data_IF_995347904695
#
_entry.id   IF_995347904695
#
_cell.length_a   1.000
_cell.length_b   1.000
_cell.length_c   1.000
_cell.angle_alpha   90.00
_cell.angle_beta   90.00
_cell.angle_gamma   90.00
#
_symmetry.space_group_name_H-M   'P 1'
#
loop_
_entity.id
_entity.type
_entity.pdbx_description
1 polymer ?
#
# COMPACT_ATOMS: atom_id res chain seq x y z
N UNK A 1 -23.39 -5.91 -20.21
CA UNK A 1 -22.49 -4.86 -18.77
C UNK A 1 -21.34 -4.87 -18.72
N UNK A 2 -20.38 -4.12 -18.76
CA UNK A 2 -19.52 -4.19 -18.52
C UNK A 2 -19.01 -3.88 -16.71
N UNK A 3 -18.21 -4.80 -16.14
CA UNK A 3 -18.46 -4.64 -14.47
C UNK A 3 -16.48 -4.93 -14.32
N UNK A 4 -16.34 -4.34 -13.53
CA UNK A 4 -14.82 -4.95 -13.07
C UNK A 4 -14.67 -5.12 -11.84
N UNK A 5 -13.55 -6.10 -11.66
CA UNK A 5 -12.96 -6.45 -10.32
C UNK A 5 -11.41 -6.26 -9.77
N UNK A 6 -11.13 -5.60 -8.99
CA UNK A 6 -9.90 -5.37 -7.91
C UNK A 6 -9.57 -6.79 -7.30
N UNK A 7 -9.02 -7.22 -7.19
CA UNK A 7 -8.31 -8.75 -6.19
C UNK A 7 -6.85 -8.13 -5.79
N UNK A 8 -7.09 -8.47 -4.28
CA UNK A 8 -5.77 -8.45 -3.82
C UNK A 8 -4.84 -9.45 -3.63
N UNK A 9 -4.16 -9.91 -4.11
CA UNK A 9 -3.28 -11.10 -4.67
C UNK A 9 -2.43 -10.91 -3.36
N UNK A 10 -2.79 -11.58 -2.14
CA UNK A 10 -1.37 -12.06 -1.22
C UNK A 10 -0.30 -13.17 -1.24
N UNK A 11 -0.53 -13.96 -2.57
CA UNK A 11 0.36 -14.76 -3.35
C UNK A 11 1.94 -13.97 -3.19
N UNK A 12 3.06 -14.70 -3.01
CA UNK A 12 4.44 -14.41 -2.88
C UNK A 12 4.71 -14.08 -4.71
N UNK A 13 5.40 -12.94 -5.12
CA UNK A 13 5.86 -12.78 -6.70
C UNK A 13 6.36 -14.21 -6.63
N UNK A 14 6.68 -14.72 -7.97
CA UNK A 14 7.84 -15.80 -8.34
C UNK A 14 8.90 -15.14 -8.33
N UNK A 15 9.72 -15.59 -7.34
CA UNK A 15 11.00 -15.33 -7.56
C UNK A 15 11.86 -15.27 -9.09
N UNK A 16 11.80 -14.33 -10.01
CA UNK A 16 12.35 -14.02 -10.78
C UNK A 16 13.77 -14.56 -10.71
N UNK A 17 14.53 -15.45 -11.28
CA UNK A 17 15.67 -15.94 -11.30
C UNK A 17 16.77 -14.92 -10.54
N UNK A 18 16.94 -14.91 -9.82
CA UNK A 18 17.77 -14.06 -9.15
C UNK A 18 19.27 -14.07 -9.52
N UNK A 19 19.80 -13.57 -10.68
CA UNK A 19 21.42 -13.70 -10.50
C UNK A 19 22.09 -13.79 -9.15
N UNK A 20 22.28 -14.75 -8.93
CA UNK A 20 23.10 -14.52 -7.63
C UNK A 20 24.15 -13.44 -7.27
N UNK A 21 23.18 -12.42 -6.71
CA UNK A 21 24.29 -11.26 -5.58
C UNK A 21 25.29 -12.00 -5.44
N UNK A 22 26.53 -11.72 -5.73
CA UNK A 22 28.27 -11.56 -4.86
C UNK A 22 27.73 -11.13 -3.90
N UNK A 23 27.27 -11.89 -2.74
CA UNK A 23 27.69 -11.43 -0.99
C UNK A 23 26.77 -11.92 -0.86
N UNK A 24 27.23 -11.66 0.30
CA UNK A 24 25.67 -12.02 1.90
C UNK A 24 24.47 -10.41 1.64
N UNK A 25 23.21 -11.72 1.64
CA UNK A 25 21.76 -10.55 1.59
C UNK A 25 21.57 -11.63 3.48
N UNK A 26 20.18 -10.65 3.64
CA UNK A 26 19.30 -11.02 5.00
C UNK A 26 19.05 -12.50 5.05
N UNK A 27 18.91 -12.97 4.35
CA UNK A 27 17.97 -14.52 3.93
C UNK A 27 19.67 -15.50 4.32
N UNK A 28 20.71 -14.96 3.68
CA UNK A 28 21.65 -15.76 4.19
C UNK A 28 21.98 -16.02 5.75
N UNK A 29 21.41 -15.39 6.59
CA UNK A 29 21.04 -15.66 7.98
C UNK A 29 20.16 -16.34 8.59
N UNK A 30 19.21 -16.91 7.48
CA UNK A 30 18.20 -17.50 8.12
C UNK A 30 18.61 -18.92 8.64
N UNK A 31 19.54 -19.24 7.33
CA UNK A 31 20.08 -20.67 7.46
C UNK A 31 21.13 -21.08 7.97
N UNK A 32 22.31 -20.26 7.99
CA UNK A 32 23.42 -20.19 8.62
C UNK A 32 23.36 -20.60 10.02
N UNK A 33 24.52 -21.70 10.37
CA UNK A 33 24.83 -21.87 11.77
C UNK A 33 25.56 -21.37 12.42
N UNK A 34 25.71 -21.31 13.95
CA UNK A 34 26.74 -20.35 14.05
C UNK A 34 28.09 -21.01 13.64
N UNK A 35 28.47 -21.91 13.47
CA UNK A 35 30.06 -21.96 13.00
C UNK A 35 30.30 -21.95 12.00
N UNK A 36 29.32 -21.84 10.56
CA UNK A 36 29.52 -21.25 9.58
C UNK A 36 29.63 -19.42 9.31
N UNK A 37 28.63 -19.39 9.97
CA UNK A 37 28.76 -17.93 10.76
C UNK A 37 29.77 -16.96 10.96
N UNK A 38 30.54 -17.81 12.00
CA UNK A 38 31.85 -17.57 12.47
C UNK A 38 32.84 -17.25 11.54
N UNK A 39 32.99 -18.46 10.73
CA UNK A 39 33.74 -18.28 9.25
C UNK A 39 33.97 -17.87 8.70
N UNK A 40 32.19 -16.78 8.58
CA UNK A 40 32.25 -15.68 7.09
C UNK A 40 33.59 -14.37 7.30
N UNK A 41 33.75 -14.40 5.93
CA UNK A 41 35.03 -13.09 6.23
C UNK A 41 34.45 -11.96 6.48
N UNK A 42 35.36 -11.33 7.02
CA UNK A 42 34.79 -9.98 7.89
C UNK A 42 35.00 -9.03 6.84
N UNK A 43 35.32 -8.73 6.13
CA UNK A 43 35.10 -8.14 5.13
C UNK A 43 33.78 -8.12 4.18
N UNK A 44 33.23 -9.18 3.74
CA UNK A 44 32.13 -9.46 3.52
C UNK A 44 30.61 -9.25 5.00
N UNK A 45 30.79 -9.34 5.91
CA UNK A 45 30.20 -8.84 7.06
C UNK A 45 30.11 -7.67 6.92
N UNK A 46 31.21 -6.71 7.01
CA UNK A 46 31.41 -5.27 7.24
C UNK A 46 31.04 -5.02 6.02
N UNK A 47 30.84 -4.95 4.35
CA UNK A 47 30.09 -4.71 3.42
C UNK A 47 28.25 -4.72 3.94
N UNK A 48 28.04 -5.95 4.51
CA UNK A 48 26.84 -6.46 4.35
C UNK A 48 26.32 -5.38 5.47
N UNK A 49 26.64 -5.27 6.40
CA UNK A 49 26.27 -4.18 7.84
C UNK A 49 26.31 -2.52 7.17
N UNK A 50 27.29 -2.17 6.50
CA UNK A 50 27.19 -1.07 5.90
C UNK A 50 26.07 -0.83 4.96
N UNK A 51 25.57 -1.57 4.16
CA UNK A 51 25.36 -1.18 3.00
C UNK A 51 23.53 -1.40 3.31
N UNK A 52 23.48 -2.17 4.70
CA UNK A 52 22.10 -2.04 5.91
C UNK A 52 21.92 -1.24 6.98
N UNK A 53 22.69 0.08 6.34
CA UNK A 53 22.60 0.88 7.63
C UNK A 53 22.87 0.57 9.25
N UNK A 54 23.20 -0.61 9.78
CA UNK A 54 23.51 -0.93 10.74
C UNK A 54 24.47 0.37 11.66
N UNK A 55 24.18 0.90 12.72
CA UNK A 55 25.07 1.76 13.67
C UNK A 55 26.60 1.25 13.27
N UNK A 56 27.34 2.25 13.37
CA UNK A 56 28.31 2.43 13.33
C UNK A 56 29.42 1.37 14.19
N UNK A 57 28.75 1.48 15.56
CA UNK A 57 29.59 0.95 16.51
C UNK A 57 29.17 -0.57 16.27
N UNK A 58 28.67 -1.13 15.10
CA UNK A 58 28.89 -2.55 15.12
C UNK A 58 29.77 -2.85 13.34
N UNK A 59 30.75 -3.71 14.15
CA UNK A 59 31.69 -4.08 12.90
C UNK A 59 31.41 -5.91 12.59
N UNK A 60 31.99 -6.42 11.87
CA UNK A 60 31.96 -7.74 11.77
C UNK A 60 32.78 -8.34 12.77
N UNK A 61 33.62 -8.05 13.32
CA UNK A 61 34.26 -8.56 14.88
C UNK A 61 33.51 -8.99 15.95
N UNK A 62 32.84 -7.58 16.25
CA UNK A 62 32.17 -7.19 17.47
C UNK A 62 31.31 -7.70 17.41
N UNK A 63 30.20 -8.10 16.55
CA UNK A 63 29.11 -9.10 15.47
C UNK A 63 29.48 -10.56 16.02
N UNK A 64 30.62 -10.94 15.59
CA UNK A 64 30.60 -12.77 15.52
C UNK A 64 31.23 -12.65 17.28
N UNK A 65 31.95 -11.75 17.88
CA UNK A 65 31.96 -12.06 19.12
C UNK A 65 30.66 -11.90 20.07
N UNK A 66 29.45 -11.43 19.46
CA UNK A 66 28.12 -11.44 20.33
C UNK A 66 27.79 -13.09 19.86
N UNK A 67 27.40 -12.94 18.37
CA UNK A 67 27.48 -14.60 17.95
C UNK A 67 27.76 -15.68 19.10
N UNK A 68 29.37 -15.50 18.88
CA UNK A 68 29.90 -16.44 19.48
C UNK A 68 30.22 -16.44 21.66
N UNK A 69 29.54 -15.69 22.24
CA UNK A 69 29.15 -15.16 23.60
C UNK A 69 27.82 -15.67 23.44
N UNK A 70 26.71 -16.11 22.89
CA UNK A 70 25.60 -16.33 22.33
C UNK A 70 24.55 -14.76 22.92
N UNK A 71 24.99 -13.98 23.03
CA UNK A 71 24.25 -12.33 22.89
C UNK A 71 23.47 -12.73 22.41
N UNK A 72 23.45 -12.67 20.62
CA UNK A 72 22.84 -12.62 19.58
C UNK A 72 22.72 -13.81 18.88
N UNK A 73 21.87 -14.40 18.35
CA UNK A 73 21.89 -15.30 16.66
C UNK A 73 22.14 -14.70 16.09
N UNK A 74 22.95 -15.53 14.65
CA UNK A 74 22.43 -15.17 12.99
C UNK A 74 21.89 -14.31 12.45
N UNK A 75 20.39 -15.16 13.03
CA UNK A 75 19.42 -14.81 12.35
C UNK A 75 18.86 -13.42 12.80
N UNK A 76 19.22 -12.80 14.10
CA UNK A 76 19.21 -11.48 14.62
C UNK A 76 19.63 -10.15 14.05
N UNK A 77 20.34 -10.79 13.28
CA UNK A 77 20.72 -9.85 11.81
C UNK A 77 20.08 -9.28 11.10
N UNK A 78 19.37 -10.58 10.48
CA UNK A 78 17.75 -10.54 9.53
C UNK A 78 16.68 -9.32 10.31
N UNK A 79 16.78 -10.48 12.06
CA UNK A 79 15.19 -9.45 12.20
C UNK A 79 15.51 -8.52 12.41
N UNK A 80 16.99 -7.49 13.01
CA UNK A 80 16.95 -6.31 12.95
C UNK A 80 16.74 -4.99 12.05
N UNK A 81 17.04 -6.30 10.31
CA UNK A 81 16.20 -5.07 9.05
C UNK A 81 14.81 -5.36 8.78
N UNK A 82 14.39 -6.48 9.80
CA UNK A 82 12.55 -6.69 9.17
C UNK A 82 12.31 -5.96 10.51
N UNK A 83 12.03 -4.62 10.72
CA UNK A 83 10.99 -4.16 11.28
C UNK A 83 9.08 -4.55 11.25
N UNK A 84 8.65 -5.03 12.35
CA UNK A 84 7.55 -5.63 10.97
C UNK A 84 6.83 -4.62 10.58
N UNK A 85 6.90 -3.11 10.75
CA UNK A 85 6.22 -2.25 9.12
C UNK A 85 7.26 -2.46 7.74
N UNK A 86 8.15 -2.75 8.04
CA UNK A 86 8.96 -2.81 6.74
C UNK A 86 8.56 -3.78 6.22
N UNK A 87 8.06 -5.12 7.21
CA UNK A 87 7.65 -6.23 6.18
C UNK A 87 6.52 -5.88 5.79
N UNK A 88 5.73 -5.31 6.01
CA UNK A 88 4.49 -5.06 5.74
C UNK A 88 4.68 -4.26 4.12
N UNK A 89 5.63 -3.32 4.06
CA UNK A 89 5.34 -2.65 3.12
C UNK A 89 6.37 -3.18 2.09
N UNK A 90 7.21 -4.23 2.37
CA UNK A 90 8.59 -4.84 1.38
C UNK A 90 8.05 -6.11 1.15
N UNK A 91 7.17 -6.70 1.50
CA UNK A 91 6.80 -8.04 1.27
C UNK A 91 6.53 -8.15 -0.46
N UNK A 92 7.10 -8.83 -1.29
CA UNK A 92 6.66 -8.69 -2.38
C UNK A 92 5.56 -9.89 -2.99
N UNK A 93 4.44 -9.44 -2.49
CA UNK A 93 3.46 -9.87 -2.73
C UNK A 93 2.89 -9.72 -4.28
N UNK A 94 2.45 -10.50 -4.98
CA UNK A 94 1.21 -10.15 -6.19
C UNK A 94 0.25 -8.78 -6.56
N UNK A 95 -0.16 -8.37 -5.17
CA UNK A 95 -1.15 -7.31 -4.77
C UNK A 95 -2.52 -7.02 -5.80
N UNK A 96 -2.12 -5.90 -6.48
CA UNK A 96 -3.63 -5.72 -6.91
C UNK A 96 -3.72 -6.18 -8.62
N UNK A 97 -4.49 -7.20 -8.67
CA UNK A 97 -5.05 -7.41 -10.14
C UNK A 97 -6.52 -7.27 -10.12
N UNK A 98 -6.44 -6.50 -11.25
CA UNK A 98 -7.59 -6.02 -11.95
C UNK A 98 -8.36 -6.76 -13.16
N UNK A 99 -9.73 -7.39 -13.27
CA UNK A 99 -10.46 -8.17 -13.80
C UNK A 99 -11.33 -7.35 -14.58
N UNK A 100 -11.68 -7.34 -15.74
CA UNK A 100 -12.63 -6.76 -16.50
C UNK A 100 -14.08 -8.05 -17.25
N UNK A 101 -15.00 -7.71 -16.69
CA UNK A 101 -16.28 -8.76 -17.58
C UNK A 101 -16.28 -8.10 -18.50
N UNK A 102 -17.32 -8.27 -19.68
CA UNK A 102 -17.84 -7.17 -20.81
C UNK A 102 -19.25 -8.38 -20.79
N UNK A 103 -19.36 -9.05 -20.27
CA UNK A 103 -20.74 -10.09 -20.71
C UNK A 103 -21.52 -10.43 -18.90
N UNK A 104 -21.52 -9.04 -17.78
CA UNK A 104 -22.27 -8.97 -17.03
C UNK A 104 -21.48 -9.83 -16.02
N UNK A 105 -20.41 -10.73 -16.06
CA UNK A 105 -19.61 -10.98 -14.98
C UNK A 105 -19.59 -12.74 -15.37
N UNK A 106 -20.34 -13.22 -16.47
CA UNK A 106 -19.88 -14.70 -17.04
C UNK A 106 -18.30 -14.58 -17.33
N UNK A 107 -17.77 -14.11 -18.09
CA UNK A 107 -16.30 -14.11 -18.03
C UNK A 107 -15.63 -13.13 -17.73
N UNK A 108 -14.51 -13.05 -17.21
CA UNK A 108 -13.12 -12.30 -16.62
C UNK A 108 -12.14 -12.70 -17.57
N UNK A 109 -11.43 -11.34 -17.39
CA UNK A 109 -10.61 -10.95 -17.93
C UNK A 109 -9.23 -10.24 -17.46
N UNK A 110 -7.82 -10.56 -16.77
CA UNK A 110 -7.18 -9.70 -16.16
C UNK A 110 -6.77 -8.82 -17.39
N UNK A 111 -6.68 -7.40 -16.34
CA UNK A 111 -6.10 -6.12 -17.32
C UNK A 111 -4.83 -6.41 -17.03
N UNK A 112 -3.98 -5.84 -16.22
CA UNK A 112 -2.83 -6.16 -15.95
C UNK A 112 -2.37 -6.65 -15.93
N UNK A 113 -1.27 -6.39 -16.89
CA UNK A 113 -0.20 -7.40 -17.14
C UNK A 113 1.36 -7.43 -16.36
N UNK A 114 1.52 -6.42 -15.32
CA UNK A 114 2.47 -6.28 -14.51
C UNK A 114 2.17 -5.76 -13.34
N UNK A 115 3.06 -5.96 -12.16
CA UNK A 115 2.71 -5.56 -10.61
C UNK A 115 2.21 -4.43 -10.80
N UNK A 116 1.42 -4.31 -10.02
CA UNK A 116 0.69 -2.68 -9.33
C UNK A 116 1.46 -2.38 -7.98
N UNK A 117 2.78 -1.93 -8.16
CA UNK A 117 3.86 -1.43 -6.84
C UNK A 117 3.24 -0.85 -6.24
N UNK A 118 3.44 -0.49 -4.79
CA UNK A 118 2.75 0.66 -3.84
C UNK A 118 1.58 0.74 -4.13
N UNK A 119 0.47 0.02 -4.61
CA UNK A 119 -0.75 0.23 -4.62
C UNK A 119 -1.22 0.46 -3.33
N UNK A 120 -1.34 -0.69 -2.33
CA UNK A 120 -1.62 -0.66 -1.12
C UNK A 120 -1.17 -2.24 -0.35
N UNK A 121 0.42 -2.44 -0.59
CA UNK A 121 0.98 -3.10 -0.29
C UNK A 121 0.37 -4.60 0.67
N UNK A 122 0.13 -4.94 1.55
CA UNK A 122 -0.09 -6.28 2.18
C UNK A 122 -1.39 -5.44 2.60
N UNK A 123 -2.19 -3.87 2.69
CA UNK A 123 -3.28 -3.45 3.63
C UNK A 123 -4.02 -3.60 2.21
N UNK A 124 -4.48 -4.41 1.07
CA UNK A 124 -5.45 -4.50 -0.16
C UNK A 124 -6.47 -4.97 0.88
N UNK A 125 -6.94 -5.31 2.13
CA UNK A 125 -8.09 -5.73 2.79
C UNK A 125 -8.57 -4.02 3.33
N UNK A 126 -7.92 -3.21 3.64
CA UNK A 126 -8.04 -2.18 4.05
C UNK A 126 -8.22 -1.04 2.50
N UNK A 127 -7.49 -0.95 1.52
CA UNK A 127 -7.93 -0.24 0.39
C UNK A 127 -8.37 -1.43 -0.53
N UNK A 128 -7.68 -1.08 -2.00
CA UNK A 128 -8.35 -1.49 -2.55
C UNK A 128 -9.56 -1.07 -2.80
N UNK A 129 -10.15 0.40 -4.07
CA UNK A 129 -11.02 0.61 -4.27
C UNK A 129 -10.74 0.61 -5.56
N UNK A 130 -12.07 0.13 -6.50
CA UNK A 130 -11.97 0.77 -8.07
C UNK A 130 -13.07 1.67 -8.44
N UNK A 131 -12.99 2.18 -9.18
CA UNK A 131 -13.94 2.99 -9.66
C UNK A 131 -14.39 3.33 -11.61
N UNK A 132 -15.18 3.30 -11.80
CA UNK A 132 -15.25 3.33 -13.23
C UNK A 132 -15.84 4.65 -13.76
N UNK A 133 -15.39 5.35 -15.01
CA UNK A 133 -16.07 6.89 -15.53
C UNK A 133 -17.30 6.24 -15.86
N UNK A 134 -18.30 7.16 -14.86
CA UNK A 134 -19.81 6.92 -15.64
C UNK A 134 -20.00 7.36 -17.30
N UNK A 135 -19.03 8.16 -18.16
CA UNK A 135 -19.43 8.17 -19.03
C UNK A 135 -18.30 7.52 -20.15
N UNK A 136 -17.47 6.28 -19.47
CA UNK A 136 -16.46 5.65 -20.31
C UNK A 136 -16.07 4.87 -19.51
N UNK A 137 -16.65 3.41 -20.27
CA UNK A 137 -16.23 2.44 -19.38
C UNK A 137 -14.64 1.67 -19.43
N UNK A 138 -13.86 2.48 -20.43
CA UNK A 138 -12.54 1.89 -20.36
C UNK A 138 -11.89 2.74 -19.49
N UNK A 139 -12.16 4.18 -18.33
CA UNK A 139 -11.49 4.93 -18.11
C UNK A 139 -11.72 4.64 -16.35
N UNK A 140 -10.78 4.32 -16.05
CA UNK A 140 -10.96 3.48 -14.25
C UNK A 140 -9.84 3.94 -13.42
N UNK A 141 -10.10 4.19 -12.02
CA UNK A 141 -9.80 4.74 -10.84
C UNK A 141 -9.43 3.32 -10.28
N UNK A 142 -8.40 3.50 -9.26
CA UNK A 142 -7.96 2.20 -8.86
C UNK A 142 -6.90 3.43 -7.80
N UNK A 143 -7.11 2.95 -6.29
CA UNK A 143 -6.44 3.83 -5.29
C UNK A 143 -6.32 2.98 -4.03
N UNK A 144 -5.18 3.37 -3.31
CA UNK A 144 -4.88 2.91 -1.94
C UNK A 144 -4.23 3.89 -1.37
N UNK A 145 -2.75 3.69 -0.84
CA UNK A 145 -1.56 4.57 -1.03
C UNK A 145 -1.85 6.00 -2.02
N UNK A 146 -1.46 5.22 -3.52
CA UNK A 146 -1.99 6.54 -4.45
C UNK A 146 -2.85 5.99 -5.09
N UNK A 147 -3.19 7.20 -5.75
CA UNK A 147 -4.47 7.33 -6.86
C UNK A 147 -4.32 6.96 -8.24
N UNK A 148 -4.61 5.88 -8.86
CA UNK A 148 -4.22 5.31 -10.02
C UNK A 148 -5.24 6.09 -11.39
N UNK A 149 -5.08 6.07 -12.65
CA UNK A 149 -5.84 6.29 -13.68
C UNK A 149 -5.77 5.78 -14.64
N UNK A 150 -6.94 4.44 -15.24
CA UNK A 150 -6.54 4.38 -16.76
C UNK A 150 -7.57 4.80 -17.41
N UNK A 151 -6.96 4.75 -18.59
CA UNK A 151 -7.75 5.11 -20.09
C UNK A 151 -8.09 3.77 -20.92
N UNK A 152 -7.17 2.86 -20.63
CA UNK A 152 -7.38 1.72 -21.77
C UNK A 152 -8.17 0.49 -20.73
N UNK A 153 -8.88 0.76 -20.03
CA UNK A 153 -10.00 -0.36 -19.28
C UNK A 153 -9.18 -1.25 -18.33
N UNK A 154 -7.70 -0.65 -17.99
CA UNK A 154 -7.20 -1.52 -16.98
C UNK A 154 -5.67 -1.74 -17.41
N UNK A 155 -5.09 -1.79 -18.48
CA UNK A 155 -3.95 -2.52 -18.95
C UNK A 155 -3.09 -1.42 -18.88
N UNK A 156 -2.83 -0.34 -18.60
CA UNK A 156 -2.22 0.84 -18.26
C UNK A 156 -2.27 1.91 -17.11
N UNK A 157 -1.27 2.37 -16.23
CA UNK A 157 -1.99 3.04 -15.33
C UNK A 157 -0.85 4.44 -15.15
N UNK A 158 -1.47 5.44 -14.85
CA UNK A 158 -0.43 6.64 -14.31
C UNK A 158 -0.95 6.93 -12.88
N UNK A 159 0.06 7.30 -12.30
CA UNK A 159 -0.42 8.18 -11.31
C UNK A 159 -1.06 9.66 -11.55
N UNK A 160 -2.13 9.97 -10.48
CA UNK A 160 -2.47 11.58 -10.65
C UNK A 160 -2.23 12.11 -9.51
N UNK A 161 -1.57 11.13 -8.14
CA UNK A 161 -0.64 11.82 -7.06
C UNK A 161 -0.20 13.22 -7.65
N UNK A 162 -0.60 14.43 -7.90
CA UNK A 162 0.08 15.61 -7.56
C UNK A 162 0.16 16.00 -7.02
N UNK A 163 1.02 17.43 -6.91
CA UNK A 163 0.97 18.71 -5.84
C UNK A 163 -0.16 18.68 -5.09
N UNK A 164 -0.66 19.00 -3.52
CA UNK A 164 -1.79 19.30 -3.04
C UNK A 164 -2.59 17.84 -2.89
N UNK A 165 -2.66 16.67 -3.15
CA UNK A 165 -2.90 15.64 -3.14
C UNK A 165 -2.22 14.54 -2.10
N UNK A 166 -3.00 14.73 -0.84
CA UNK A 166 -2.58 13.46 0.16
C UNK A 166 -2.29 12.30 -0.32
N UNK A 167 -1.60 11.31 0.34
CA UNK A 167 -1.72 9.94 -0.15
C UNK A 167 -2.88 9.57 0.83
N UNK A 168 -2.75 7.79 1.04
CA UNK A 168 -4.25 6.94 1.94
C UNK A 168 -5.08 7.41 1.02
N UNK A 169 -5.57 7.54 -0.18
CA UNK A 169 -7.05 7.49 -0.32
C UNK A 169 -8.19 6.71 0.05
N UNK A 170 -9.48 6.69 0.41
CA UNK A 170 -10.72 6.28 0.56
C UNK A 170 -11.79 6.05 -0.12
N UNK A 171 -12.02 7.25 -0.34
CA UNK A 171 -12.80 7.20 -1.41
C UNK A 171 -13.36 8.41 -2.85
N UNK A 172 -13.68 7.76 -4.03
CA UNK A 172 -13.42 9.11 -5.53
C UNK A 172 -14.85 8.79 -5.85
N UNK A 173 -15.72 10.14 -5.91
CA UNK A 173 -16.86 10.40 -6.52
C UNK A 173 -16.39 10.94 -7.98
N UNK A 174 -17.02 10.61 -9.17
CA UNK A 174 -16.91 10.99 -10.32
C UNK A 174 -18.49 11.42 -10.89
N UNK A 175 -18.48 12.64 -11.06
CA UNK A 175 -19.89 13.31 -11.48
C UNK A 175 -20.08 12.64 -12.67
N UNK A 176 -21.21 12.07 -12.54
CA UNK A 176 -21.96 11.65 -13.64
C UNK A 176 -22.39 12.42 -15.06
N UNK A 177 -22.48 13.48 -14.64
CA UNK A 177 -22.76 14.76 -16.10
C UNK A 177 -21.31 14.84 -16.64
N UNK A 178 -20.35 14.95 -15.61
CA UNK A 178 -18.89 15.43 -16.35
C UNK A 178 -17.77 14.68 -15.45
N UNK A 179 -17.33 13.61 -16.43
CA UNK A 179 -16.35 12.98 -15.61
C UNK A 179 -15.29 13.22 -15.34
N UNK A 180 -14.94 14.64 -15.40
CA UNK A 180 -13.50 15.53 -15.57
C UNK A 180 -13.56 16.23 -14.16
N UNK A 181 -14.84 16.08 -13.51
CA UNK A 181 -15.06 17.09 -11.58
C UNK A 181 -15.05 14.82 -11.05
N UNK A 182 -13.89 15.31 -10.09
CA UNK A 182 -14.00 14.42 -9.50
C UNK A 182 -13.64 15.02 -7.45
N UNK A 183 -13.98 14.15 -6.91
CA UNK A 183 -14.16 14.50 -5.24
C UNK A 183 -13.51 13.31 -4.81
N UNK A 184 -11.93 13.61 -4.15
CA UNK A 184 -11.63 12.72 -3.73
C UNK A 184 -11.58 13.04 -2.11
N UNK A 185 -11.48 11.79 -1.26
CA UNK A 185 -11.12 11.74 -0.07
C UNK A 185 -10.57 10.79 0.59
N UNK A 186 -9.26 11.38 1.39
CA UNK A 186 -7.95 10.84 1.65
C UNK A 186 -7.53 11.46 3.08
N UNK A 187 -6.30 10.84 3.58
CA UNK A 187 -5.87 11.36 5.28
C UNK A 187 -5.52 12.68 4.97
N UNK A 188 -5.27 13.40 4.42
CA UNK A 188 -5.28 14.71 3.91
C UNK A 188 -6.80 15.41 4.22
N UNK A 189 -7.73 14.93 3.70
CA UNK A 189 -9.46 15.79 3.74
C UNK A 189 -9.48 15.58 2.12
N UNK A 190 -10.25 16.15 1.99
CA UNK A 190 -11.02 16.19 0.88
C UNK A 190 -10.58 17.44 -0.34
N UNK A 191 -10.35 16.84 -1.75
CA UNK A 191 -9.91 17.44 -2.63
C UNK A 191 -10.71 17.45 -3.67
N UNK A 192 -10.81 18.48 -4.64
CA UNK A 192 -11.32 18.44 -5.85
C UNK A 192 -10.47 18.76 -7.23
N UNK A 193 -11.09 18.14 -8.17
CA UNK A 193 -10.30 18.00 -9.39
C UNK A 193 -11.50 18.27 -10.57
N UNK A 194 -11.58 19.56 -11.57
CA UNK A 194 -12.01 19.76 -12.60
C UNK A 194 -11.63 19.14 -13.69
N UNK A 195 -10.49 18.55 -13.83
CA UNK A 195 -9.55 18.28 -15.06
C UNK A 195 -9.14 16.56 -15.01
N UNK A 196 -10.16 16.04 -14.43
CA UNK A 196 -9.97 14.23 -14.34
C UNK A 196 -8.26 13.83 -13.49
N UNK A 197 -8.28 14.58 -12.94
CA UNK A 197 -7.21 14.61 -12.06
C UNK A 197 -5.68 15.16 -12.33
N UNK A 198 -5.97 16.27 -13.10
CA UNK A 198 -4.39 16.65 -13.58
C UNK A 198 -4.01 17.89 -12.43
N UNK A 199 -5.12 18.44 -12.31
CA UNK A 199 -5.01 19.14 -11.21
C UNK A 199 -5.64 19.29 -9.69
N UNK A 200 -5.40 18.96 -8.95
CA UNK A 200 -6.21 19.16 -7.77
C UNK A 200 -6.02 20.79 -6.62
N UNK A 201 -7.30 20.62 -5.99
CA UNK A 201 -7.77 21.86 -5.23
C UNK A 201 -8.00 21.40 -3.61
N UNK A 202 -7.15 21.63 -2.57
CA UNK A 202 -7.38 20.89 -1.23
C UNK A 202 -8.28 21.70 -0.93
N UNK A 203 -9.27 21.32 -0.30
CA UNK A 203 -10.34 22.12 0.55
C UNK A 203 -10.19 21.73 2.16
N UNK A 204 -9.46 22.86 2.72
CA UNK A 204 -8.74 23.20 3.76
C UNK A 204 -10.26 23.22 4.75
N UNK A 205 -11.06 23.10 4.55
CA UNK A 205 -12.32 23.22 5.57
C UNK A 205 -13.53 22.32 4.95
N UNK A 206 -14.66 22.11 5.60
CA UNK A 206 -14.53 23.05 7.33
C UNK A 206 -13.81 22.57 8.18
N UNK A 207 -13.57 22.80 9.41
CA UNK A 207 -12.47 23.08 10.51
C UNK A 207 -13.17 21.74 11.90
N UNK A 208 -13.08 20.67 11.13
CA UNK A 208 -13.80 19.30 11.18
C UNK A 208 -12.27 18.31 11.96
N UNK A 209 -13.06 17.72 13.30
CA UNK A 209 -11.91 16.23 13.42
C UNK A 209 -11.79 15.55 12.30
N UNK A 210 -11.12 14.23 12.54
CA UNK A 210 -10.81 13.20 11.65
C UNK A 210 -12.42 12.16 11.95
N UNK A 211 -12.50 11.92 11.19
CA UNK A 211 -13.98 11.08 10.83
C UNK A 211 -13.34 9.37 10.23
N UNK A 212 -14.15 8.38 11.32
CA UNK A 212 -13.42 6.75 10.52
C UNK A 212 -14.71 6.68 9.55
N UNK A 213 -16.03 6.94 9.69
CA UNK A 213 -17.17 6.68 9.16
C UNK A 213 -18.16 7.78 9.16
N UNK A 214 -18.85 8.21 8.02
CA UNK A 214 -19.75 8.87 7.88
C UNK A 214 -21.15 8.53 7.15
N UNK A 215 -22.43 9.03 7.91
CA UNK A 215 -23.73 8.74 7.21
C UNK A 215 -24.85 9.51 7.14
N UNK A 216 -25.15 9.39 6.41
CA UNK A 216 -26.55 10.77 6.39
C UNK A 216 -28.00 10.59 5.94
N UNK A 217 -28.85 10.77 6.54
CA UNK A 217 -30.26 10.86 6.60
C UNK A 217 -30.70 11.57 4.94
N UNK A 218 -32.28 11.09 5.23
CA UNK A 218 -32.55 11.71 4.63
C UNK A 218 -33.72 12.92 4.96
N UNK A 219 -33.53 13.53 5.79
CA UNK A 219 -34.46 14.86 6.27
C UNK A 219 -33.93 15.64 5.90
N UNK A 220 -34.98 16.69 6.22
CA UNK A 220 -35.34 18.02 5.21
C UNK A 220 -35.06 19.08 6.66
N UNK A 221 -33.63 19.67 7.10
CA UNK A 221 -32.54 19.82 6.64
C UNK A 221 -32.25 18.23 6.66
N UNK A 222 -30.69 17.77 6.38
CA UNK A 222 -30.37 16.21 6.45
C UNK A 222 -29.66 16.59 7.52
N UNK A 223 -29.16 15.46 8.43
CA UNK A 223 -28.70 14.79 9.39
C UNK A 223 -27.17 14.28 8.88
N UNK A 224 -25.97 14.52 9.65
CA UNK A 224 -24.50 14.06 9.35
C UNK A 224 -24.42 13.20 10.48
N UNK A 225 -24.41 11.89 10.44
CA UNK A 225 -23.92 11.10 11.48
C UNK A 225 -22.41 10.80 11.29
N UNK A 226 -21.31 10.93 11.86
CA UNK A 226 -20.07 10.89 11.76
C UNK A 226 -19.17 10.67 13.25
N UNK A 227 -18.53 9.37 13.21
CA UNK A 227 -17.73 9.14 14.33
C UNK A 227 -15.84 9.07 14.50
N UNK A 228 -15.15 9.37 15.29
CA UNK A 228 -14.06 8.47 15.87
C UNK A 228 -14.10 8.94 17.41
N UNK A 229 -14.19 10.03 17.90
CA UNK A 229 -14.07 10.35 19.63
C UNK A 229 -15.46 10.30 20.29
N UNK A 230 -16.41 10.65 19.27
CA UNK A 230 -17.58 10.76 20.98
C UNK A 230 -18.91 10.08 20.46
N UNK A 231 -19.00 8.78 20.06
CA UNK A 231 -19.95 8.28 20.06
C UNK A 231 -20.03 7.61 21.41
N UNK A 232 -21.32 8.15 22.10
CA UNK A 232 -21.68 7.27 23.45
C UNK A 232 -22.22 5.93 22.68
N UNK A 233 -20.85 4.93 23.25
CA UNK A 233 -21.44 3.37 22.92
C UNK A 233 -22.80 3.76 24.02
N UNK A 234 -23.82 2.51 23.74
CA UNK A 234 -24.50 2.14 24.43
C UNK A 234 -23.95 0.83 25.53
N UNK A 235 -23.01 0.96 25.83
CA UNK A 235 -22.11 0.38 27.03
C UNK A 235 -21.70 1.88 27.63
N UNK A 236 -21.82 2.96 27.62
CA UNK A 236 -20.95 4.01 28.06
C UNK A 236 -22.65 5.05 28.76
N UNK A 237 -23.52 4.45 28.83
CA UNK A 237 -24.89 4.89 29.36
C UNK A 237 -25.37 3.90 30.33
N UNK A 238 -24.68 3.03 30.39
CA UNK A 238 -24.57 2.39 32.29
C UNK A 238 -24.09 3.01 33.91
N UNK A 239 -25.21 4.16 33.86
CA UNK A 239 -24.24 5.00 35.84
C UNK A 239 -26.18 4.55 36.37
#
# INVERSE_FOLDING_TARGET
QTIYAIVDNQNRRPKLNETKKEGLDKDSFEKINKNDFLMLENKDLDKFLSANNFPNKYNAEIIKQMVKSNQIASIDLKLFLEDANTVMFDTPIIGAEVYRSDDGGVNWKKQNSYFLDNLYNTYGYYFGRIHVSPKNKDQIYIYGVPILKSDDGGATYKSIDYQNLHVDHHDLWINPKNSQHLINGNDGGVNISYDGGENWIKLNQPSVGQFYAINVDNSKPYNVYCLLYTSPSPRDLHW
#
